data_IF_597809835700
#
_entry.id   IF_597809835700
#
_cell.length_a   1.000
_cell.length_b   1.000
_cell.length_c   1.000
_cell.angle_alpha   90.00
_cell.angle_beta   90.00
_cell.angle_gamma   90.00
#
_symmetry.space_group_name_H-M   'P 1'
#
loop_
_entity.id
_entity.type
_entity.pdbx_description
1 polymer ?
#
# COMPACT_ATOMS: atom_id res chain seq x y z
N UNK A 1 -16.09 -14.96 -13.34
CA UNK A 1 -14.83 -13.98 -12.87
C UNK A 1 -14.99 -13.03 -12.98
N UNK A 2 -15.72 -12.13 -13.61
CA UNK A 2 -16.30 -10.68 -13.66
C UNK A 2 -17.15 -10.44 -12.27
N UNK A 3 -18.12 -10.97 -12.28
CA UNK A 3 -19.19 -10.79 -11.31
C UNK A 3 -18.29 -11.25 -9.70
N UNK A 4 -17.67 -12.64 -9.97
CA UNK A 4 -17.49 -12.50 -8.22
C UNK A 4 -16.14 -11.61 -7.80
N UNK A 5 -15.51 -10.67 -9.06
CA UNK A 5 -14.45 -10.01 -8.50
C UNK A 5 -15.46 -8.67 -8.06
N UNK A 6 -16.39 -8.41 -8.68
CA UNK A 6 -17.54 -7.11 -8.18
C UNK A 6 -18.15 -7.34 -6.94
N UNK A 7 -18.17 -8.83 -7.11
CA UNK A 7 -19.06 -9.15 -5.50
C UNK A 7 -17.95 -8.52 -4.13
N UNK A 8 -16.71 -9.12 -4.73
CA UNK A 8 -15.73 -9.65 -3.46
C UNK A 8 -14.85 -7.83 -3.42
N UNK A 9 -15.21 -7.41 -4.09
CA UNK A 9 -14.07 -5.94 -4.05
C UNK A 9 -12.87 -6.21 -4.41
N UNK A 10 -12.69 -7.06 -5.48
CA UNK A 10 -11.71 -7.31 -6.49
C UNK A 10 -11.55 -6.66 -7.65
N UNK A 11 -10.56 -7.04 -8.44
CA UNK A 11 -10.16 -6.54 -9.89
C UNK A 11 -10.12 -7.10 -10.76
N UNK A 12 -10.88 -8.30 -12.06
CA UNK A 12 -10.72 -8.96 -12.83
C UNK A 12 -10.40 -7.98 -14.18
N UNK A 13 -9.18 -8.67 -14.57
CA UNK A 13 -8.17 -8.43 -15.88
C UNK A 13 -8.43 -9.83 -16.63
N UNK A 14 -9.35 -9.76 -17.39
CA UNK A 14 -9.33 -10.83 -18.92
C UNK A 14 -7.92 -10.48 -20.05
N UNK A 15 -7.25 -11.09 -20.15
CA UNK A 15 -5.52 -10.84 -20.93
C UNK A 15 -5.45 -11.89 -22.11
N UNK A 16 -5.76 -11.52 -23.10
CA UNK A 16 -6.10 -12.17 -24.87
C UNK A 16 -4.72 -12.56 -24.78
N UNK A 17 -4.17 -13.28 -25.43
CA UNK A 17 -3.06 -13.84 -26.51
C UNK A 17 -2.11 -13.00 -27.11
N UNK A 18 -1.02 -13.48 -26.07
CA UNK A 18 -0.12 -11.92 -26.82
C UNK A 18 -0.41 -10.22 -26.09
N UNK A 19 -1.00 -10.44 -25.52
CA UNK A 19 -1.56 -9.13 -24.35
C UNK A 19 -0.42 -8.88 -23.46
N UNK A 20 -0.80 -7.75 -22.70
CA UNK A 20 0.35 -7.40 -21.73
C UNK A 20 0.27 -8.33 -20.29
N UNK A 21 0.53 -9.02 -20.39
CA UNK A 21 0.15 -10.39 -19.00
C UNK A 21 0.64 -9.39 -17.64
N UNK A 22 1.99 -8.82 -17.68
CA UNK A 22 2.62 -8.01 -16.71
C UNK A 22 2.06 -6.68 -15.74
N UNK A 23 1.42 -5.91 -16.77
CA UNK A 23 0.73 -4.73 -16.53
C UNK A 23 -0.94 -5.41 -15.77
N UNK A 24 -1.64 -6.77 -16.68
CA UNK A 24 -2.63 -7.05 -16.12
C UNK A 24 -2.49 -7.88 -14.67
N UNK A 25 -0.97 -8.42 -14.58
CA UNK A 25 -0.69 -8.72 -12.83
C UNK A 25 -0.26 -8.21 -12.11
N UNK A 26 0.31 -6.94 -12.77
CA UNK A 26 0.65 -5.69 -11.74
C UNK A 26 -0.47 -4.93 -11.11
N UNK A 27 -1.48 -5.35 -11.77
CA UNK A 27 -2.57 -4.44 -11.51
C UNK A 27 -3.39 -4.68 -10.30
N UNK A 28 -3.34 -6.00 -9.87
CA UNK A 28 -4.12 -6.33 -8.04
C UNK A 28 -3.39 -5.09 -7.25
N UNK A 29 -2.41 -4.62 -7.40
CA UNK A 29 -1.63 -3.78 -6.81
C UNK A 29 -2.12 -2.34 -6.30
N UNK A 30 -3.17 -2.03 -7.42
CA UNK A 30 -3.86 -0.73 -7.40
C UNK A 30 -5.42 -1.16 -6.40
N UNK A 31 -6.17 -2.40 -6.68
CA UNK A 31 -7.23 -2.73 -5.03
C UNK A 31 -6.70 -2.31 -3.81
N UNK A 32 -4.99 -2.57 -3.48
CA UNK A 32 -4.84 -2.42 -2.12
C UNK A 32 -4.20 -1.04 -1.91
N UNK A 33 -3.63 -0.45 -2.97
CA UNK A 33 -3.53 0.50 -3.10
C UNK A 33 -4.73 1.92 -2.67
N UNK A 34 -5.71 1.59 -2.80
CA UNK A 34 -6.71 2.17 -2.69
C UNK A 34 -6.68 2.36 -0.77
N UNK A 35 -6.40 1.80 0.07
CA UNK A 35 -6.86 1.39 1.56
C UNK A 35 -5.23 2.11 1.95
N UNK A 36 -4.48 2.88 1.03
CA UNK A 36 -3.60 3.67 1.49
C UNK A 36 -4.08 5.64 1.15
N UNK A 37 -4.75 6.16 1.19
CA UNK A 37 -4.95 7.06 0.23
C UNK A 37 -4.71 8.57 0.78
N UNK A 38 -5.15 7.75 2.30
CA UNK A 38 -4.90 8.85 3.77
C UNK A 38 -3.63 8.77 4.61
N UNK A 39 -2.65 7.73 3.90
CA UNK A 39 -0.99 7.32 4.89
C UNK A 39 -0.16 8.77 4.85
N UNK A 40 0.14 8.67 5.46
CA UNK A 40 1.53 9.70 5.86
C UNK A 40 3.14 9.34 6.17
N UNK A 41 2.88 8.21 6.76
CA UNK A 41 3.91 7.48 7.03
C UNK A 41 4.87 6.75 5.65
N UNK A 42 6.42 6.62 6.14
CA UNK A 42 7.20 6.29 5.02
C UNK A 42 6.99 4.65 5.55
N UNK A 43 6.87 3.73 4.67
CA UNK A 43 7.46 2.49 4.28
C UNK A 43 9.00 2.31 3.83
N UNK A 44 9.50 1.46 4.31
CA UNK A 44 10.89 1.38 4.47
C UNK A 44 10.98 -0.21 3.41
N UNK A 45 12.36 -0.50 2.61
CA UNK A 45 12.46 -1.16 1.97
C UNK A 45 13.80 -1.39 1.58
N UNK A 46 14.47 -2.89 1.83
CA UNK A 46 15.77 -3.13 1.08
C UNK A 46 15.77 -4.08 0.16
N UNK A 47 16.46 -2.92 -0.87
CA UNK A 47 16.38 -4.23 -2.28
C UNK A 47 18.16 -3.77 -2.85
N UNK A 48 18.34 -4.68 -3.48
CA UNK A 48 19.45 -4.38 -4.37
C UNK A 48 19.25 -3.66 -5.53
N UNK A 49 20.19 -2.91 -5.66
CA UNK A 49 19.54 -1.82 -6.96
C UNK A 49 20.62 -2.81 -8.17
N UNK A 50 19.59 -2.69 -9.32
CA UNK A 50 20.35 -3.07 -10.72
C UNK A 50 21.57 -3.03 -11.06
N UNK A 51 21.83 -1.88 -10.86
CA UNK A 51 22.97 -1.65 -11.78
C UNK A 51 24.93 -2.19 -11.31
N UNK A 52 24.80 -1.73 -9.94
CA UNK A 52 25.94 -2.46 -8.78
C UNK A 52 25.26 -3.47 -8.41
N UNK A 53 23.96 -3.91 -8.27
CA UNK A 53 23.94 -5.24 -7.43
C UNK A 53 24.08 -4.94 -5.75
N UNK A 54 24.35 -3.27 -5.19
CA UNK A 54 24.35 -3.19 -4.14
C UNK A 54 23.32 -3.14 -3.22
N UNK A 55 23.01 -3.50 -2.02
CA UNK A 55 21.96 -3.24 -1.03
C UNK A 55 21.84 -2.00 -0.86
N UNK A 56 20.97 -1.34 -0.94
CA UNK A 56 20.12 -0.02 -0.91
C UNK A 56 18.81 -0.34 0.11
N UNK A 57 18.84 0.87 1.02
CA UNK A 57 17.89 1.26 1.81
C UNK A 57 16.97 2.14 1.19
N UNK A 58 15.32 2.05 0.87
CA UNK A 58 14.84 3.19 0.80
C UNK A 58 13.53 3.26 2.01
N UNK A 59 13.22 4.90 1.90
CA UNK A 59 12.39 5.51 2.52
C UNK A 59 11.12 5.80 1.11
N UNK A 60 10.09 5.21 1.39
CA UNK A 60 8.85 5.44 0.23
C UNK A 60 7.48 5.99 0.90
N UNK A 61 6.92 6.58 0.11
CA UNK A 61 6.11 7.33 -0.07
C UNK A 61 4.92 7.65 -0.94
N UNK A 62 3.11 6.84 -0.73
CA UNK A 62 3.07 6.69 -2.19
C UNK A 62 2.24 8.48 -2.44
N UNK A 63 1.80 8.82 -3.72
CA UNK A 63 1.46 9.95 -4.02
C UNK A 63 0.00 9.55 -4.75
N UNK A 64 -0.78 10.24 -3.99
CA UNK A 64 -1.94 10.18 -4.81
C UNK A 64 -2.69 11.69 -5.50
N UNK A 65 -3.82 11.67 -6.72
CA UNK A 65 -4.06 12.68 -6.62
C UNK A 65 -5.35 12.84 -6.26
N UNK A 66 -5.89 13.91 -5.75
CA UNK A 66 -7.12 14.15 -4.15
C UNK A 66 -7.88 15.35 -4.92
N UNK A 67 -7.74 16.00 -6.25
CA UNK A 67 -8.90 16.51 -6.65
C UNK A 67 -10.08 16.16 -6.88
N UNK A 68 -10.12 14.75 -7.18
CA UNK A 68 -11.95 14.06 -6.78
C UNK A 68 -11.98 13.21 -5.35
N UNK A 69 -13.09 12.95 -5.49
CA UNK A 69 -14.10 12.62 -4.39
C UNK A 69 -13.29 10.97 -4.16
N UNK A 70 -12.55 10.41 -4.96
CA UNK A 70 -11.87 9.36 -4.76
C UNK A 70 -10.31 9.28 -5.08
N UNK A 71 -9.69 9.48 -4.26
CA UNK A 71 -8.10 9.41 -4.41
C UNK A 71 -7.37 8.64 -5.59
N UNK A 72 -6.71 8.67 -6.15
CA UNK A 72 -6.30 8.04 -6.86
C UNK A 72 -4.76 7.89 -7.19
N UNK A 73 -3.72 6.47 -6.84
CA UNK A 73 -2.44 6.33 -7.24
C UNK A 73 -1.95 7.08 -8.20
N UNK A 74 -1.20 7.66 -8.05
CA UNK A 74 -0.10 8.82 -9.54
C UNK A 74 0.74 7.90 -9.55
N UNK A 75 1.56 7.20 -7.93
CA UNK A 75 2.93 6.63 -8.22
C UNK A 75 3.39 6.37 -6.53
N UNK A 76 4.48 6.24 -6.63
CA UNK A 76 5.09 6.11 -5.38
C UNK A 76 6.74 7.24 -5.88
N UNK A 77 6.87 7.41 -4.43
CA UNK A 77 8.11 8.19 -4.20
C UNK A 77 8.63 7.27 -3.42
N UNK A 78 10.26 7.46 -3.68
CA UNK A 78 11.42 6.49 -3.01
C UNK A 78 12.58 7.20 -2.76
N UNK A 79 13.17 7.82 -1.57
CA UNK A 79 14.41 8.44 -1.51
C UNK A 79 15.49 7.06 -1.23
N UNK A 80 16.57 6.84 -1.29
CA UNK A 80 17.71 5.98 -1.00
C UNK A 80 18.76 6.57 0.21
N UNK A 81 18.42 5.65 1.55
CA UNK A 81 19.33 7.08 2.37
C UNK A 81 20.57 6.77 2.44
N UNK A 82 21.12 5.50 1.31
CA UNK A 82 22.65 5.26 0.89
C UNK A 82 23.16 7.04 0.20
N UNK A 83 22.26 7.80 -0.02
CA UNK A 83 22.56 9.02 -0.54
C UNK A 83 23.23 10.19 0.52
N UNK A 84 23.37 9.71 1.79
CA UNK A 84 23.29 10.15 2.91
C UNK A 84 25.41 9.49 3.06
N UNK A 85 24.91 8.24 3.51
CA UNK A 85 26.32 7.35 3.55
C UNK A 85 25.99 5.86 3.39
N UNK A 86 27.04 5.64 3.28
CA UNK A 86 26.91 4.01 2.69
C UNK A 86 25.80 2.86 3.68
N UNK A 87 25.29 2.01 3.42
CA UNK A 87 24.53 1.10 4.45
C UNK A 87 25.67 0.42 5.53
N UNK A 88 26.80 -0.33 4.86
CA UNK A 88 27.15 -0.75 6.03
C UNK A 88 28.03 0.06 7.10
N UNK A 89 28.55 1.09 6.77
CA UNK A 89 28.51 2.71 7.75
C UNK A 89 27.30 3.20 8.33
N UNK A 90 26.32 2.98 8.11
CA UNK A 90 24.50 3.53 8.98
C UNK A 90 24.53 2.61 9.82
N UNK A 91 24.68 1.04 9.25
CA UNK A 91 24.79 -0.03 10.23
C UNK A 91 26.00 -0.22 11.39
N UNK A 92 26.97 0.43 11.24
CA UNK A 92 28.04 0.19 11.95
C UNK A 92 27.85 1.23 13.31
N UNK A 93 26.99 2.68 12.97
CA UNK A 93 26.07 3.62 13.67
C UNK A 93 25.89 3.32 15.28
N UNK A 94 25.83 3.94 16.52
CA UNK A 94 25.99 2.95 17.67
C UNK A 94 23.97 3.13 17.61
N UNK A 95 23.21 4.18 17.12
CA UNK A 95 22.43 4.09 16.79
C UNK A 95 21.02 3.33 15.95
N UNK A 96 21.94 2.56 15.35
CA UNK A 96 21.13 1.79 14.06
C UNK A 96 19.87 0.63 14.55
N UNK A 97 20.63 0.37 15.75
CA UNK A 97 19.21 -0.91 16.32
C UNK A 97 18.01 0.20 16.66
N UNK A 98 18.08 0.96 16.89
CA UNK A 98 16.72 2.05 17.63
C UNK A 98 16.75 2.76 16.42
N UNK A 99 16.84 2.54 15.29
CA UNK A 99 16.22 3.47 13.74
C UNK A 99 15.68 2.15 13.12
N UNK A 100 16.48 1.24 13.20
CA UNK A 100 15.70 -0.40 12.33
C UNK A 100 14.70 -0.81 13.47
N UNK A 101 14.20 -0.35 14.49
CA UNK A 101 13.49 -1.24 15.10
C UNK A 101 12.03 -0.12 15.32
N UNK A 102 13.18 1.24 14.81
CA UNK A 102 11.71 2.19 14.21
C UNK A 102 10.88 2.04 13.01
N UNK A 103 12.29 1.55 12.13
CA UNK A 103 11.84 1.47 10.51
C UNK A 103 10.76 0.90 10.03
N UNK A 104 11.05 -0.31 10.78
CA UNK A 104 10.08 -2.06 11.24
C UNK A 104 8.74 -1.73 12.17
N UNK A 105 8.88 -0.77 12.93
CA UNK A 105 7.35 -0.70 13.34
C UNK A 105 7.03 0.22 12.83
N UNK A 106 7.40 1.21 12.39
CA UNK A 106 6.67 2.26 11.29
C UNK A 106 5.91 1.61 10.12
N UNK A 107 6.67 0.91 9.50
CA UNK A 107 6.45 0.14 8.28
C UNK A 107 5.30 -0.58 8.49
N UNK A 108 4.90 -1.16 9.15
CA UNK A 108 4.00 -2.37 10.04
C UNK A 108 2.50 -1.20 10.50
N UNK A 109 2.73 -0.18 10.51
CA UNK A 109 1.84 0.72 11.02
C UNK A 109 0.88 0.52 9.68
N UNK A 110 -0.82 0.23 10.44
CA UNK A 110 -1.68 -0.12 9.33
C UNK A 110 -2.20 1.88 8.80
N UNK A 111 -2.40 2.20 7.99
CA UNK A 111 -3.32 3.08 7.00
C UNK A 111 -4.60 3.52 8.10
N UNK A 112 -5.06 2.62 8.59
CA UNK A 112 -6.75 3.31 9.60
C UNK A 112 -6.12 2.59 10.86
N UNK A 113 -5.40 2.73 12.06
CA UNK A 113 -5.40 3.22 12.80
C UNK A 113 -6.15 4.18 13.39
N UNK A 114 -6.92 4.35 14.54
CA UNK A 114 -7.28 5.37 15.19
C UNK A 114 -6.44 4.96 16.30
N UNK A 115 -6.08 6.62 16.66
CA UNK A 115 -5.16 6.55 17.36
C UNK A 115 -5.48 6.24 18.58
N UNK A 116 -4.72 5.23 19.15
CA UNK A 116 -5.06 4.40 20.29
C UNK A 116 -5.28 2.72 20.23
N UNK A 117 -5.44 2.03 18.45
CA UNK A 117 -5.56 0.63 18.78
C UNK A 117 -4.43 -0.11 17.84
N UNK A 118 -3.49 -0.51 18.80
CA UNK A 118 -2.46 -1.30 18.55
C UNK A 118 -3.21 -2.75 18.58
N UNK A 119 -3.35 -3.41 17.59
CA UNK A 119 -4.04 -4.40 17.34
C UNK A 119 -2.80 -5.28 17.14
N UNK A 120 -2.09 -6.54 17.88
CA UNK A 120 -1.02 -7.54 17.62
C UNK A 120 -1.80 -8.00 16.53
N UNK A 121 -1.01 -8.58 15.47
CA UNK A 121 -1.04 -9.48 13.97
C UNK A 121 -2.17 -9.34 13.48
N UNK A 122 -3.04 -8.20 12.92
CA UNK A 122 -4.16 -8.18 11.66
C UNK A 122 -3.91 -6.05 11.40
N UNK A 123 -3.90 -5.83 10.40
CA UNK A 123 -4.22 -4.65 9.83
C UNK A 123 -5.74 -4.86 9.56
N UNK A 124 -6.83 -4.78 9.78
CA UNK A 124 -8.69 -4.82 10.31
C UNK A 124 -8.70 -5.29 8.85
N UNK A 125 -9.12 -6.91 8.72
CA UNK A 125 -10.10 -6.94 8.22
C UNK A 125 -11.51 -5.93 8.00
N UNK A 126 -11.47 -5.25 7.65
CA UNK A 126 -13.17 -4.58 7.05
C UNK A 126 -12.87 -4.11 5.61
N UNK A 127 -13.18 -4.84 4.82
CA UNK A 127 -13.83 -4.34 3.73
C UNK A 127 -15.13 -3.68 3.74
N UNK A 128 -14.93 -2.61 3.78
CA UNK A 128 -16.06 -1.57 3.35
C UNK A 128 -16.42 -1.00 1.99
N UNK A 129 -17.61 -1.58 1.91
CA UNK A 129 -18.18 -1.84 0.08
C UNK A 129 -18.06 -0.70 -0.61
N UNK A 130 -17.15 0.16 -1.21
CA UNK A 130 -17.42 0.68 -1.85
C UNK A 130 -17.90 0.07 -3.18
N UNK A 131 -19.20 0.82 -3.79
CA UNK A 131 -20.21 0.55 -4.70
C UNK A 131 -19.57 1.69 -5.38
N UNK A 132 -19.17 1.47 -6.53
CA UNK A 132 -18.98 2.21 -8.09
C UNK A 132 -20.32 2.19 -8.56
N UNK A 133 -21.02 3.84 -8.65
CA UNK A 133 -21.89 3.97 -9.58
C UNK A 133 -21.42 4.51 -11.04
N UNK A 134 -21.51 3.20 -11.80
CA UNK A 134 -21.14 2.83 -13.49
C UNK A 134 -22.13 4.33 -13.94
N UNK A 135 -23.17 4.73 -13.29
CA UNK A 135 -23.62 5.66 -14.60
C UNK A 135 -22.85 7.20 -14.07
N UNK A 136 -22.45 7.15 -13.01
CA UNK A 136 -21.87 8.59 -12.56
C UNK A 136 -20.72 8.72 -12.46
N UNK A 137 -20.05 7.65 -11.83
CA UNK A 137 -18.10 7.31 -11.68
C UNK A 137 -17.90 7.94 -9.99
N UNK A 138 -19.05 8.32 -9.55
CA UNK A 138 -18.86 8.22 -8.00
C UNK A 138 -19.20 7.37 -7.11
N UNK A 139 -18.09 7.33 -6.47
CA UNK A 139 -17.92 6.47 -5.15
C UNK A 139 -19.03 6.61 -3.55
N UNK A 140 -19.93 5.58 -3.69
CA UNK A 140 -20.94 5.94 -2.57
C UNK A 140 -20.47 4.83 -1.65
N UNK A 141 -20.22 5.18 -0.11
CA UNK A 141 -19.78 4.38 0.85
C UNK A 141 -21.19 4.07 1.93
N UNK A 142 -21.38 2.53 1.72
CA UNK A 142 -22.51 2.14 2.92
C UNK A 142 -21.50 1.27 3.89
N UNK A 143 -21.95 1.56 4.82
CA UNK A 143 -21.49 0.97 6.08
C UNK A 143 -22.72 -0.26 6.46
N UNK A 144 -22.27 -1.79 6.01
CA UNK A 144 -22.75 -2.67 6.48
C UNK A 144 -22.69 -2.94 7.90
N UNK A 145 -23.91 -2.45 8.81
CA UNK A 145 -23.96 -3.00 10.06
C UNK A 145 -23.65 -4.85 9.92
N UNK A 146 -22.28 -5.41 10.62
CA UNK A 146 -21.94 -6.97 10.74
C UNK A 146 -23.28 -6.90 11.93
N UNK A 147 -23.94 -7.65 11.88
CA UNK A 147 -25.14 -8.14 12.84
C UNK A 147 -24.19 -9.38 13.55
N UNK A 148 -24.65 -8.84 14.92
CA UNK A 148 -23.77 -9.89 15.66
C UNK A 148 -24.46 -11.69 15.94
N UNK A 149 -23.78 -12.42 15.33
CA UNK A 149 -24.24 -13.90 15.77
C UNK A 149 -23.47 -14.42 16.80
N UNK A 150 -23.84 -14.87 17.63
CA UNK A 150 -23.66 -16.06 18.74
C UNK A 150 -22.70 -15.88 19.79
#
# INVERSE_FOLDING_TARGET
>A
PRQLSQEHGGLFSAVPDGGNLNDAMASYYKVFADQYENTDFVRWILYNEYITNEELLAGCLPIYDRRTSSPTLLGVTCMDVNIIADLPTLRSSPGWRDFEDAMEVDSRRCTASQPGRLLKHTCSNQWTRATLDVASGAVRSFRALASSVG
#
